data_IF_844006123856
#
_entry.id   IF_844006123856
#
_cell.length_a   1.000
_cell.length_b   1.000
_cell.length_c   1.000
_cell.angle_alpha   90.00
_cell.angle_beta   90.00
_cell.angle_gamma   90.00
#
_symmetry.space_group_name_H-M   'P 1'
#
loop_
_entity.id
_entity.type
_entity.pdbx_description
1 polymer ?
#
# COMPACT_ATOMS: atom_id res chain seq x y z
N UNK A 1 21.95 26.86 -39.50
CA UNK A 1 21.48 28.01 -38.78
C UNK A 1 19.86 26.40 -38.25
N UNK A 2 19.99 26.08 -37.23
CA UNK A 2 18.92 25.46 -36.54
C UNK A 2 17.66 26.08 -36.28
N UNK A 3 16.63 26.03 -37.08
CA UNK A 3 15.15 26.71 -36.94
C UNK A 3 14.60 25.70 -35.85
N UNK A 4 14.86 26.19 -34.91
CA UNK A 4 14.21 25.13 -33.39
C UNK A 4 12.96 25.45 -33.57
N UNK A 5 12.18 23.91 -33.74
CA UNK A 5 10.88 23.88 -33.75
C UNK A 5 10.70 23.87 -32.13
N UNK A 6 9.82 24.66 -31.75
CA UNK A 6 9.20 24.75 -30.60
C UNK A 6 9.04 23.51 -29.69
N UNK A 7 9.74 22.82 -28.47
CA UNK A 7 9.44 21.85 -28.12
C UNK A 7 8.07 21.66 -27.40
N UNK A 8 6.96 20.81 -28.15
CA UNK A 8 5.79 21.06 -27.28
C UNK A 8 5.88 20.62 -25.72
N UNK A 9 4.92 20.64 -25.22
CA UNK A 9 4.69 21.24 -23.52
C UNK A 9 5.27 18.95 -22.70
N UNK A 10 5.90 18.12 -23.76
CA UNK A 10 5.78 16.73 -23.48
C UNK A 10 4.74 16.14 -22.15
N UNK A 11 3.80 16.74 -22.14
CA UNK A 11 2.86 16.31 -20.77
C UNK A 11 1.84 15.17 -21.94
N UNK A 12 1.18 13.85 -21.16
CA UNK A 12 0.22 13.33 -22.65
C UNK A 12 -1.14 14.26 -22.45
N UNK A 13 -1.60 13.36 -23.47
CA UNK A 13 -3.26 14.71 -23.65
C UNK A 13 -4.01 13.91 -22.55
N UNK A 14 -4.72 15.18 -22.12
CA UNK A 14 -5.97 14.64 -21.33
C UNK A 14 -7.19 14.53 -22.30
N UNK A 15 -8.25 14.76 -21.40
CA UNK A 15 -9.97 14.12 -21.99
C UNK A 15 -10.11 15.77 -22.25
N UNK A 16 -9.61 17.08 -21.63
CA UNK A 16 -9.75 18.54 -22.23
C UNK A 16 -8.86 18.69 -23.66
N UNK A 17 -8.31 18.11 -24.04
CA UNK A 17 -7.07 18.39 -24.97
C UNK A 17 -7.96 17.63 -26.40
N UNK A 18 -8.41 16.33 -25.89
CA UNK A 18 -9.11 15.41 -26.94
C UNK A 18 -10.48 15.73 -27.73
N UNK A 19 -11.26 16.62 -26.40
CA UNK A 19 -12.37 17.30 -26.74
C UNK A 19 -12.11 18.27 -27.91
N UNK A 20 -10.90 18.95 -27.39
CA UNK A 20 -10.60 20.34 -28.46
C UNK A 20 -9.79 19.43 -29.65
N UNK A 21 -9.59 18.23 -29.82
CA UNK A 21 -9.30 18.04 -31.32
C UNK A 21 -10.50 17.83 -31.56
N UNK A 22 -11.35 16.61 -30.91
CA UNK A 22 -12.66 16.58 -31.99
C UNK A 22 -12.73 17.38 -32.66
N UNK A 23 -13.67 18.71 -31.35
CA UNK A 23 -14.28 20.04 -32.35
C UNK A 23 -13.51 20.36 -33.50
N UNK A 24 -12.14 20.55 -33.34
CA UNK A 24 -11.11 21.12 -34.79
C UNK A 24 -11.60 19.90 -35.68
N UNK A 25 -11.68 18.44 -35.32
CA UNK A 25 -11.72 17.96 -36.73
C UNK A 25 -13.39 18.12 -37.14
N UNK A 26 -14.16 18.14 -36.26
CA UNK A 26 -15.92 18.44 -37.00
C UNK A 26 -15.74 19.08 -37.71
N UNK A 27 -14.79 20.69 -37.26
CA UNK A 27 -14.82 21.88 -38.19
C UNK A 27 -14.09 21.87 -38.95
N UNK A 28 -13.30 20.52 -39.20
CA UNK A 28 -12.64 20.62 -40.84
C UNK A 28 -11.26 21.09 -40.77
N UNK A 29 -10.25 21.47 -39.87
CA UNK A 29 -9.52 21.92 -39.27
C UNK A 29 -8.16 21.25 -39.45
N UNK A 30 -7.21 21.87 -39.72
CA UNK A 30 -5.98 20.66 -39.78
C UNK A 30 -5.25 20.73 -39.07
N UNK A 31 -4.11 19.04 -39.04
CA UNK A 31 -3.56 19.03 -37.57
C UNK A 31 -2.67 20.19 -37.19
N UNK A 32 -2.15 20.95 -38.02
CA UNK A 32 -1.01 21.93 -37.80
C UNK A 32 -1.77 23.64 -37.08
N UNK A 33 -2.86 23.40 -37.01
CA UNK A 33 -4.13 24.04 -36.53
C UNK A 33 -4.34 23.90 -34.78
N UNK A 34 -4.61 22.64 -34.77
CA UNK A 34 -4.76 21.98 -33.54
C UNK A 34 -3.62 21.96 -32.61
N UNK A 35 -2.13 21.22 -33.25
CA UNK A 35 -1.38 21.45 -32.58
C UNK A 35 -0.60 22.90 -32.36
N UNK A 36 -1.00 23.98 -32.81
CA UNK A 36 -0.89 25.20 -32.42
C UNK A 36 -1.47 25.54 -31.08
N UNK A 37 -2.50 25.28 -30.83
CA UNK A 37 -3.37 25.60 -30.25
C UNK A 37 -3.42 24.64 -28.59
N UNK A 38 -3.32 23.69 -29.14
CA UNK A 38 -2.67 22.59 -27.25
C UNK A 38 -1.08 22.52 -27.38
N UNK A 39 -0.79 23.47 -27.79
CA UNK A 39 1.40 23.47 -27.87
C UNK A 39 1.74 21.85 -27.59
N UNK A 40 1.10 21.53 -29.06
CA UNK A 40 1.89 19.83 -29.42
C UNK A 40 2.20 19.84 -30.95
N UNK A 41 3.43 19.04 -31.06
CA UNK A 41 3.89 18.52 -32.65
C UNK A 41 2.76 18.42 -33.16
N UNK A 42 2.37 18.66 -34.99
CA UNK A 42 1.33 17.65 -35.55
C UNK A 42 1.23 16.57 -35.94
N UNK A 43 2.16 15.68 -35.43
CA UNK A 43 2.83 14.35 -35.72
C UNK A 43 2.15 13.61 -34.55
N UNK A 44 2.02 14.56 -33.55
CA UNK A 44 1.46 13.74 -32.26
C UNK A 44 -0.06 14.31 -32.70
N UNK A 45 -0.71 14.88 -32.98
CA UNK A 45 -2.04 14.86 -33.20
C UNK A 45 -2.40 13.73 -34.22
N UNK A 46 -1.88 13.69 -35.17
CA UNK A 46 -1.77 12.75 -36.24
C UNK A 46 -1.80 11.36 -36.04
N UNK A 47 -0.82 10.95 -34.67
CA UNK A 47 -0.87 9.74 -34.27
C UNK A 47 -1.78 9.51 -33.64
N UNK A 48 -2.25 10.55 -32.25
CA UNK A 48 -3.50 9.99 -31.38
C UNK A 48 -4.77 10.09 -32.60
N UNK A 49 -4.73 10.69 -33.39
CA UNK A 49 -6.68 10.68 -34.11
C UNK A 49 -6.19 8.73 -35.06
N UNK A 50 -4.61 8.69 -35.35
CA UNK A 50 -4.97 7.58 -35.91
C UNK A 50 -5.09 6.43 -35.16
N UNK A 51 -4.78 6.56 -33.89
CA UNK A 51 -4.33 5.38 -33.17
C UNK A 51 -5.87 5.04 -32.33
N UNK A 52 -6.71 6.10 -31.99
CA UNK A 52 -7.79 6.59 -31.04
C UNK A 52 -9.01 6.22 -32.26
N UNK A 53 -9.13 6.49 -33.35
CA UNK A 53 -10.16 6.44 -34.03
C UNK A 53 -11.33 4.90 -34.48
N UNK A 54 -12.41 5.11 -34.16
CA UNK A 54 -13.45 3.97 -34.22
C UNK A 54 -14.16 4.02 -35.96
N UNK A 55 -13.92 2.69 -36.34
CA UNK A 55 -15.10 2.36 -37.32
C UNK A 55 -16.42 2.09 -36.99
N UNK A 56 -17.16 3.16 -37.31
CA UNK A 56 -18.40 2.99 -37.28
C UNK A 56 -19.13 2.16 -39.02
N UNK A 57 -19.49 0.98 -38.39
CA UNK A 57 -19.97 -0.15 -39.62
C UNK A 57 -21.40 1.22 -39.90
N UNK A 58 -21.97 0.75 -41.36
CA UNK A 58 -23.28 1.36 -41.60
C UNK A 58 -24.29 0.63 -41.16
N UNK A 59 -25.43 0.86 -40.88
CA UNK A 59 -26.50 0.62 -41.12
C UNK A 59 -27.04 -0.76 -41.31
N UNK A 60 -27.65 -1.95 -40.93
CA UNK A 60 -27.65 -2.49 -41.62
C UNK A 60 -28.95 -2.76 -42.16
N UNK A 61 -29.91 -1.57 -41.87
CA UNK A 61 -31.31 -1.31 -42.17
C UNK A 61 -31.43 -0.70 -43.75
N UNK A 62 -30.40 -0.12 -43.92
CA UNK A 62 -30.41 0.30 -44.82
C UNK A 62 -30.38 -0.21 -46.55
N UNK A 63 -31.34 -0.32 -47.35
CA UNK A 63 -31.86 -1.73 -48.21
C UNK A 63 -30.59 -1.25 -49.78
N UNK A 64 -29.89 -0.21 -49.66
CA UNK A 64 -28.65 0.06 -50.55
C UNK A 64 -27.74 -0.84 -50.54
N UNK A 65 -26.86 -1.49 -51.43
CA UNK A 65 -26.02 -2.41 -51.36
C UNK A 65 -24.59 -1.44 -50.53
N UNK A 66 -23.54 -2.57 -50.14
CA UNK A 66 -22.83 -1.75 -49.41
C UNK A 66 -21.51 -1.52 -50.95
N UNK A 67 -21.16 -0.28 -51.61
CA UNK A 67 -20.17 -0.48 -52.51
C UNK A 67 -19.35 -1.29 -52.31
N UNK A 68 -19.04 -2.30 -53.58
CA UNK A 68 -18.15 -2.64 -53.41
C UNK A 68 -16.61 -2.05 -54.50
N UNK A 69 -15.16 -2.60 -54.14
CA UNK A 69 -14.36 -1.74 -55.03
C UNK A 69 -13.96 -2.74 -56.19
N UNK A 70 -14.70 -3.45 -56.36
CA UNK A 70 -14.85 -4.47 -57.89
C UNK A 70 -15.32 -3.72 -58.66
N UNK A 71 -16.65 -3.17 -58.13
CA UNK A 71 -17.58 -2.66 -59.27
C UNK A 71 -17.42 -1.27 -59.55
N UNK A 72 -16.47 -0.31 -58.97
CA UNK A 72 -16.45 1.07 -59.09
C UNK A 72 -15.14 1.47 -59.48
N UNK A 73 -14.40 0.62 -59.98
CA UNK A 73 -12.88 0.18 -61.03
C UNK A 73 -13.12 1.23 -62.19
N UNK A 74 -13.49 2.37 -62.65
CA UNK A 74 -13.92 2.89 -63.99
C UNK A 74 -12.41 3.11 -64.91
N UNK A 75 -11.14 2.52 -64.37
CA UNK A 75 -10.40 2.98 -64.97
C UNK A 75 -10.13 1.51 -65.94
N UNK A 76 -10.95 0.52 -65.24
CA UNK A 76 -9.98 -1.00 -65.95
C UNK A 76 -10.93 -1.46 -67.26
N UNK A 77 -11.06 -1.49 -68.32
CA UNK A 77 -11.82 -2.24 -69.55
C UNK A 77 -12.65 -3.75 -69.43
N UNK A 78 -13.59 -3.60 -69.02
CA UNK A 78 -15.34 -4.44 -68.81
C UNK A 78 -14.71 -5.98 -68.47
N UNK A 79 -13.14 -6.39 -68.07
CA UNK A 79 -13.15 -7.87 -67.64
C UNK A 79 -13.53 -7.47 -65.93
N UNK A 80 -14.22 -7.09 -65.59
CA UNK A 80 -15.10 -6.79 -64.22
C UNK A 80 -15.72 -8.29 -63.72
N UNK A 81 -15.14 -8.49 -62.74
CA UNK A 81 -15.57 -10.14 -61.97
C UNK A 81 -17.38 -10.32 -61.80
N UNK A 82 -17.65 -8.71 -61.55
CA UNK A 82 -18.96 -8.02 -61.66
C UNK A 82 -19.53 -8.38 -62.85
N UNK A 83 -19.27 -8.46 -64.47
CA UNK A 83 -20.00 -8.53 -65.48
C UNK A 83 -20.12 -10.06 -65.56
N UNK A 84 -19.93 -11.12 -64.77
CA UNK A 84 -20.49 -12.37 -64.84
C UNK A 84 -21.59 -12.75 -64.13
N UNK A 85 -22.06 -13.63 -64.47
CA UNK A 85 -23.66 -14.33 -63.85
C UNK A 85 -22.83 -15.62 -63.07
N UNK A 86 -24.20 -15.80 -62.00
CA UNK A 86 -23.87 -16.98 -61.16
C UNK A 86 -23.09 -16.95 -59.82
N UNK A 87 -22.39 -15.74 -59.37
CA UNK A 87 -21.28 -15.78 -58.74
C UNK A 87 -21.84 -15.73 -57.29
N UNK A 88 -22.97 -15.76 -57.34
CA UNK A 88 -23.86 -16.09 -55.77
C UNK A 88 -24.26 -17.72 -55.87
N UNK A 89 -24.17 -18.30 -56.95
CA UNK A 89 -24.03 -19.91 -56.95
C UNK A 89 -25.79 -20.37 -57.40
N UNK A 90 -26.70 -19.24 -58.02
CA UNK A 90 -28.08 -19.49 -58.16
C UNK A 90 -27.79 -19.12 -60.21
N UNK A 91 -27.95 -20.61 -60.11
CA UNK A 91 -28.02 -20.94 -61.43
C UNK A 91 -28.71 -20.82 -62.54
N UNK A 92 -29.93 -19.73 -62.08
CA UNK A 92 -30.64 -20.00 -62.85
C UNK A 92 -31.13 -18.45 -63.49
N UNK A 93 -30.31 -17.42 -62.34
CA UNK A 93 -30.40 -16.03 -62.65
C UNK A 93 -29.86 -15.74 -64.12
N UNK A 94 -30.44 -15.23 -65.00
CA UNK A 94 -29.99 -14.41 -65.98
C UNK A 94 -29.36 -12.88 -66.24
N UNK A 95 -29.08 -12.72 -64.78
CA UNK A 95 -28.95 -11.29 -64.82
C UNK A 95 -27.50 -11.23 -64.74
N UNK A 96 -26.76 -10.65 -64.73
CA UNK A 96 -25.01 -10.10 -64.48
C UNK A 96 -24.93 -9.38 -62.88
N UNK A 97 -24.07 -10.26 -62.11
CA UNK A 97 -23.91 -9.99 -61.08
C UNK A 97 -24.07 -8.57 -60.62
N UNK A 98 -23.69 -7.41 -60.94
CA UNK A 98 -23.38 -6.20 -61.13
C UNK A 98 -25.05 -5.64 -61.04
N UNK A 99 -25.80 -6.46 -62.28
CA UNK A 99 -27.45 -5.84 -61.76
C UNK A 99 -28.80 -6.81 -60.96
N UNK A 100 -27.56 -7.43 -60.12
CA UNK A 100 -28.35 -8.33 -58.80
C UNK A 100 -29.12 -7.22 -58.12
N UNK A 101 -30.27 -7.38 -57.99
CA UNK A 101 -30.90 -7.15 -56.68
C UNK A 101 -31.87 -7.32 -55.49
N UNK A 102 -31.23 -9.50 -55.94
CA UNK A 102 -32.06 -10.48 -55.25
C UNK A 102 -31.03 -10.73 -54.09
N UNK A 103 -29.85 -10.15 -54.31
CA UNK A 103 -29.09 -10.82 -52.89
C UNK A 103 -27.86 -9.11 -52.67
N UNK A 104 -27.07 -9.64 -51.82
CA UNK A 104 -26.57 -8.41 -51.38
C UNK A 104 -25.07 -9.29 -51.34
N UNK A 105 -24.27 -8.20 -52.32
CA UNK A 105 -22.82 -8.87 -52.83
C UNK A 105 -22.14 -9.18 -51.56
N UNK A 106 -22.29 -8.64 -50.34
CA UNK A 106 -21.04 -8.38 -48.98
C UNK A 106 -22.01 -10.28 -48.49
N UNK A 107 -22.44 -10.99 -49.07
CA UNK A 107 -23.47 -11.81 -47.76
C UNK A 107 -22.92 -12.99 -49.34
N UNK A 108 -22.85 -13.26 -50.43
CA UNK A 108 -22.56 -14.19 -51.35
C UNK A 108 -21.44 -13.91 -52.36
N UNK A 109 -20.95 -13.16 -52.32
CA UNK A 109 -20.03 -13.09 -53.87
C UNK A 109 -18.62 -13.28 -53.05
N UNK A 110 -17.70 -14.46 -53.40
CA UNK A 110 -16.58 -14.80 -52.81
C UNK A 110 -15.25 -13.47 -53.33
N UNK A 111 -15.66 -12.68 -54.10
CA UNK A 111 -14.82 -11.65 -54.47
C UNK A 111 -14.70 -10.17 -54.20
N UNK A 112 -16.14 -10.58 -53.30
CA UNK A 112 -16.56 -8.71 -52.36
C UNK A 112 -15.17 -8.06 -51.64
N UNK A 113 -15.05 -6.98 -51.92
CA UNK A 113 -14.30 -6.22 -51.18
C UNK A 113 -14.88 -5.20 -50.74
N UNK A 114 -15.34 -4.63 -49.38
CA UNK A 114 -15.65 -3.28 -49.43
C UNK A 114 -14.49 -2.08 -49.70
N UNK A 115 -15.01 -1.11 -50.50
CA UNK A 115 -15.17 0.15 -51.04
C UNK A 115 -14.22 0.89 -49.68
N UNK A 116 -13.06 1.12 -49.31
CA UNK A 116 -12.49 2.27 -48.73
C UNK A 116 -12.71 3.84 -49.12
N UNK A 117 -12.93 4.60 -48.62
CA UNK A 117 -12.83 5.85 -48.95
C UNK A 117 -11.65 6.74 -49.36
N UNK A 118 -10.83 7.00 -50.19
CA UNK A 118 -9.62 7.61 -50.89
C UNK A 118 -9.10 8.36 -49.34
N UNK A 119 -10.55 9.53 -49.14
CA UNK A 119 -10.08 10.24 -48.40
C UNK A 119 -8.82 10.06 -46.63
N UNK A 120 -9.98 8.76 -46.30
CA UNK A 120 -8.79 8.33 -45.34
C UNK A 120 -7.39 7.74 -45.46
N UNK A 121 -6.72 7.42 -46.61
CA UNK A 121 -5.53 7.54 -46.88
C UNK A 121 -4.68 8.65 -46.46
N UNK A 122 -5.69 10.01 -46.53
CA UNK A 122 -5.03 11.08 -45.92
C UNK A 122 -5.50 12.37 -45.17
N UNK A 123 -4.60 12.99 -44.55
CA UNK A 123 -5.10 13.93 -43.40
C UNK A 123 -6.28 14.26 -43.45
N UNK A 124 -7.27 14.56 -42.58
CA UNK A 124 -7.51 14.32 -41.12
C UNK A 124 -7.52 12.82 -41.04
N UNK A 125 -7.77 11.36 -41.47
CA UNK A 125 -7.62 10.09 -41.71
C UNK A 125 -9.21 9.85 -41.21
N UNK A 126 -10.32 10.56 -40.55
CA UNK A 126 -11.36 10.66 -40.27
C UNK A 126 -12.49 11.29 -41.00
N UNK A 127 -13.51 10.56 -40.76
CA UNK A 127 -14.63 11.41 -41.45
C UNK A 127 -15.72 12.46 -40.75
N UNK A 128 -14.84 13.34 -39.48
CA UNK A 128 -15.42 14.34 -38.16
C UNK A 128 -16.15 15.38 -39.29
N UNK A 129 -15.19 15.86 -39.75
CA UNK A 129 -15.35 17.35 -41.06
C UNK A 129 -15.84 17.10 -42.10
N UNK A 130 -16.52 15.77 -42.67
CA UNK A 130 -16.51 15.23 -44.01
C UNK A 130 -17.83 15.66 -44.49
N UNK A 131 -17.64 16.69 -45.23
CA UNK A 131 -19.28 17.26 -46.08
C UNK A 131 -20.17 16.22 -46.38
N UNK A 132 -19.44 15.32 -47.28
CA UNK A 132 -20.40 14.30 -47.25
C UNK A 132 -20.61 13.34 -46.50
N UNK A 133 -20.30 13.27 -44.74
CA UNK A 133 -20.67 12.67 -43.78
C UNK A 133 -22.00 11.82 -43.52
N UNK A 134 -23.27 12.39 -43.96
CA UNK A 134 -24.37 12.04 -44.25
C UNK A 134 -25.19 11.34 -45.08
N UNK A 135 -24.69 11.73 -46.34
CA UNK A 135 -24.59 10.68 -47.20
C UNK A 135 -23.60 9.56 -47.87
N UNK A 136 -22.70 9.49 -47.13
CA UNK A 136 -22.02 8.30 -47.22
C UNK A 136 -22.05 6.85 -47.09
N UNK A 137 -22.12 6.17 -48.07
CA UNK A 137 -22.48 4.89 -48.13
C UNK A 137 -21.73 4.03 -47.90
N UNK A 138 -20.30 4.45 -47.20
CA UNK A 138 -19.05 3.53 -46.66
C UNK A 138 -18.89 3.37 -45.35
N UNK A 139 -18.53 2.81 -44.33
CA UNK A 139 -17.90 2.69 -43.18
C UNK A 139 -17.27 3.91 -42.92
N UNK A 140 -17.79 4.43 -41.59
CA UNK A 140 -16.92 6.02 -41.28
C UNK A 140 -16.11 5.73 -40.34
N UNK A 141 -14.57 6.24 -40.50
CA UNK A 141 -13.55 6.29 -39.65
C UNK A 141 -13.76 7.63 -38.48
N UNK A 142 -14.47 7.64 -37.39
CA UNK A 142 -14.58 8.61 -36.59
C UNK A 142 -13.53 8.66 -35.14
N UNK A 143 -13.10 10.00 -35.31
CA UNK A 143 -12.65 10.37 -34.07
C UNK A 143 -13.58 10.97 -33.06
N UNK A 144 -13.62 10.34 -31.89
CA UNK A 144 -13.91 10.74 -29.96
C UNK A 144 -13.32 10.78 -29.26
N UNK A 145 -13.38 11.98 -28.98
CA UNK A 145 -12.79 11.87 -27.47
C UNK A 145 -12.61 11.05 -26.36
N UNK A 146 -13.97 10.81 -25.75
CA UNK A 146 -14.42 10.02 -25.09
C UNK A 146 -13.73 8.60 -25.39
N UNK A 147 -14.16 7.90 -26.40
CA UNK A 147 -13.38 6.87 -26.87
C UNK A 147 -12.00 6.31 -26.58
N UNK A 148 -11.81 7.86 -27.35
CA UNK A 148 -9.91 8.15 -27.11
C UNK A 148 -9.02 7.96 -25.71
N UNK A 149 -10.22 8.71 -24.76
CA UNK A 149 -9.62 8.34 -23.50
C UNK A 149 -9.83 7.54 -22.36
N UNK A 150 -10.94 6.72 -23.48
CA UNK A 150 -11.25 5.24 -22.61
C UNK A 150 -10.13 4.21 -22.95
N UNK A 151 -9.99 4.22 -24.21
CA UNK A 151 -8.60 3.55 -25.01
C UNK A 151 -7.32 3.73 -24.35
N UNK A 152 -7.01 4.75 -24.38
CA UNK A 152 -6.04 5.18 -23.44
C UNK A 152 -5.89 5.18 -22.00
N UNK A 153 -6.39 5.17 -21.13
CA UNK A 153 -6.54 5.18 -20.32
C UNK A 153 -6.99 2.78 -19.51
N UNK A 154 -7.67 2.49 -20.81
CA UNK A 154 -7.23 1.20 -20.69
C UNK A 154 -5.81 0.54 -21.08
N UNK A 155 -5.74 1.06 -22.11
CA UNK A 155 -4.02 0.96 -22.46
C UNK A 155 -2.79 1.09 -21.34
N UNK A 156 -3.59 1.87 -20.50
CA UNK A 156 -2.31 2.35 -19.38
C UNK A 156 -2.48 1.11 -18.61
N UNK A 157 -3.86 1.20 -18.23
CA UNK A 157 -3.73 -0.19 -16.98
C UNK A 157 -3.65 -1.37 -17.41
N UNK A 158 -3.97 -1.67 -18.98
CA UNK A 158 -2.94 -3.03 -19.08
C UNK A 158 -1.80 -3.15 -19.48
N UNK A 159 -1.12 -2.11 -19.57
CA UNK A 159 0.59 -2.08 -19.70
C UNK A 159 0.94 -2.45 -18.51
N UNK A 160 0.29 -1.59 -17.14
CA UNK A 160 0.56 -1.87 -15.99
C UNK A 160 0.17 -3.39 -14.94
N UNK A 161 -0.58 -4.11 -15.51
CA UNK A 161 -1.29 -5.64 -15.04
C UNK A 161 0.12 -6.52 -15.40
N UNK A 162 -0.01 -7.60 -14.86
CA UNK A 162 1.10 -8.47 -14.67
C UNK A 162 2.28 -8.37 -13.75
N UNK A 163 2.87 -8.94 -13.85
CA UNK A 163 4.05 -9.08 -12.80
C UNK A 163 5.34 -8.81 -13.52
N UNK A 164 5.82 -7.71 -13.95
CA UNK A 164 7.52 -7.33 -14.34
C UNK A 164 8.50 -7.75 -13.64
N UNK A 165 8.73 -8.94 -13.53
CA UNK A 165 9.85 -9.38 -13.27
C UNK A 165 9.80 -11.04 -13.77
N UNK A 166 11.22 -11.76 -14.37
CA UNK A 166 11.17 -12.80 -14.35
C UNK A 166 10.96 -13.93 -13.32
N UNK A 167 10.62 -15.47 -14.02
CA UNK A 167 10.09 -16.40 -13.19
C UNK A 167 10.96 -16.61 -12.08
N UNK A 168 12.40 -16.57 -12.25
CA UNK A 168 13.57 -16.65 -11.68
C UNK A 168 13.81 -15.71 -10.13
N UNK A 169 13.38 -14.39 -11.05
CA UNK A 169 13.61 -13.18 -9.90
C UNK A 169 12.51 -13.46 -8.58
N UNK A 170 11.26 -13.64 -9.50
CA UNK A 170 9.61 -13.86 -8.47
C UNK A 170 10.42 -15.46 -6.98
N UNK A 171 10.76 -16.45 -8.25
CA UNK A 171 11.36 -17.42 -7.62
C UNK A 171 12.65 -17.23 -6.63
N UNK A 172 13.18 -16.08 -6.16
CA UNK A 172 14.79 -15.73 -5.66
C UNK A 172 14.03 -15.08 -4.91
N UNK A 173 12.91 -14.04 -4.81
CA UNK A 173 11.83 -13.25 -3.28
C UNK A 173 11.03 -14.08 -3.16
N UNK A 174 10.63 -15.39 -3.80
CA UNK A 174 9.55 -16.39 -2.31
C UNK A 174 10.87 -16.96 -1.68
N UNK A 175 11.76 -17.55 -2.25
CA UNK A 175 12.39 -18.34 -1.84
C UNK A 175 13.45 -16.86 -0.13
N UNK A 176 13.34 -16.21 -0.37
CA UNK A 176 13.63 -15.39 1.01
C UNK A 176 12.58 -14.97 1.72
N UNK A 177 11.87 -13.86 1.11
CA UNK A 177 10.48 -14.05 1.76
C UNK A 177 9.49 -14.56 2.35
N UNK A 178 9.29 -15.53 1.62
CA UNK A 178 8.03 -16.33 2.35
C UNK A 178 8.26 -16.86 4.00
N UNK A 179 9.70 -17.95 4.15
CA UNK A 179 9.98 -18.32 5.31
C UNK A 179 10.18 -17.02 6.62
N UNK A 180 10.87 -15.78 5.85
CA UNK A 180 10.39 -14.92 7.00
C UNK A 180 9.27 -14.27 7.41
N UNK A 181 8.31 -13.92 6.83
CA UNK A 181 7.02 -13.23 6.08
C UNK A 181 6.08 -14.73 7.66
N UNK A 182 6.15 -16.50 7.51
CA UNK A 182 5.97 -16.77 8.17
C UNK A 182 6.57 -17.26 9.50
N UNK A 183 7.63 -16.63 9.78
CA UNK A 183 8.02 -16.48 11.25
C UNK A 183 7.52 -15.15 11.98
N UNK A 184 6.30 -14.39 10.85
CA UNK A 184 5.59 -13.23 11.61
C UNK A 184 6.81 -11.77 11.24
N UNK A 185 7.53 -11.84 10.90
CA UNK A 185 8.51 -11.10 10.68
C UNK A 185 7.62 -9.87 9.57
N UNK A 186 8.04 -8.51 9.77
CA UNK A 186 7.43 -7.35 9.36
C UNK A 186 8.09 -7.00 7.57
N UNK A 187 7.28 -6.63 6.81
CA UNK A 187 7.95 -6.00 5.37
C UNK A 187 8.98 -5.19 5.42
N UNK A 188 8.88 -4.29 6.57
CA UNK A 188 9.63 -3.47 7.16
C UNK A 188 10.97 -4.09 7.22
N UNK A 189 10.78 -4.74 9.06
CA UNK A 189 11.95 -5.68 8.85
C UNK A 189 12.99 -6.27 7.78
N UNK A 190 12.02 -7.43 7.05
CA UNK A 190 12.79 -7.96 6.07
C UNK A 190 13.32 -7.07 5.14
N UNK A 191 13.06 -6.16 4.54
CA UNK A 191 13.13 -5.07 3.78
C UNK A 191 14.18 -4.31 4.15
N UNK A 192 14.82 -3.70 5.28
CA UNK A 192 15.96 -2.94 6.39
C UNK A 192 16.97 -3.82 6.89
N UNK A 193 16.46 -5.35 6.94
CA UNK A 193 17.90 -6.26 6.98
C UNK A 193 18.10 -7.35 5.10
N UNK A 194 17.41 -6.70 4.48
CA UNK A 194 17.74 -7.46 2.44
C UNK A 194 17.78 -6.83 1.67
N UNK A 195 17.75 -5.47 2.24
CA UNK A 195 17.41 -3.92 0.89
C UNK A 195 18.70 -4.28 -0.36
N UNK A 196 19.64 -4.96 -0.27
CA UNK A 196 20.71 -5.04 -1.51
C UNK A 196 20.03 -6.32 -2.53
N UNK A 197 19.39 -7.38 -1.94
CA UNK A 197 18.77 -8.44 -2.14
C UNK A 197 17.36 -8.36 -2.79
N UNK A 198 16.16 -7.31 -2.49
CA UNK A 198 15.02 -7.10 -2.73
C UNK A 198 15.26 -6.11 -3.78
N UNK A 199 14.98 -6.22 -5.25
CA UNK A 199 14.93 -5.48 -6.22
C UNK A 199 13.79 -4.72 -6.71
N UNK A 200 12.43 -4.74 -5.34
CA UNK A 200 11.21 -4.42 -5.94
C UNK A 200 10.64 -3.66 -4.40
N UNK A 201 9.53 -2.59 -4.94
CA UNK A 201 9.11 -1.97 -3.79
C UNK A 201 8.65 -2.52 -2.77
N UNK A 202 8.30 -2.59 -1.43
CA UNK A 202 7.42 -2.93 -0.48
C UNK A 202 6.01 -3.12 -0.79
N UNK A 203 5.38 -2.06 -1.62
CA UNK A 203 4.19 -2.43 -2.29
C UNK A 203 3.98 -3.21 -3.43
N UNK A 204 4.92 -3.43 -3.92
CA UNK A 204 5.29 -4.70 -5.15
C UNK A 204 5.38 -5.95 -3.98
N UNK A 205 5.64 -6.05 -2.84
CA UNK A 205 5.99 -7.38 -2.16
C UNK A 205 4.68 -7.54 -1.99
N UNK A 206 3.59 -6.53 -1.39
CA UNK A 206 2.39 -6.41 -0.83
C UNK A 206 1.36 -7.14 -2.15
N UNK A 207 1.43 -6.66 -3.48
CA UNK A 207 0.53 -7.14 -4.60
C UNK A 207 0.84 -8.18 -4.69
N UNK A 208 1.97 -8.77 -4.91
CA UNK A 208 2.52 -10.51 -4.90
C UNK A 208 1.98 -10.87 -3.67
N UNK A 209 1.79 -10.50 -2.79
CA UNK A 209 1.25 -11.36 -1.81
C UNK A 209 -0.24 -11.72 -2.09
N UNK A 210 -1.02 -10.50 -2.19
CA UNK A 210 -1.83 -10.31 -2.71
C UNK A 210 -2.80 -11.36 -3.88
N UNK A 211 -2.16 -11.10 -5.18
CA UNK A 211 -2.25 -12.19 -6.44
C UNK A 211 -1.76 -13.60 -6.07
N UNK A 212 -1.03 -13.87 -4.84
CA UNK A 212 -0.81 -15.20 -4.42
C UNK A 212 0.08 -16.18 -5.30
N UNK A 213 1.10 -14.91 -5.49
CA UNK A 213 2.51 -15.06 -6.53
C UNK A 213 3.81 -16.14 -5.74
N UNK A 214 3.57 -15.43 -4.25
CA UNK A 214 4.31 -16.21 -3.02
C UNK A 214 3.65 -17.44 -2.89
N UNK A 215 4.41 -18.17 -1.87
CA UNK A 215 3.63 -19.41 -1.23
C UNK A 215 3.37 -18.41 0.17
N UNK A 216 3.94 -17.30 0.69
CA UNK A 216 3.51 -16.53 1.54
C UNK A 216 1.82 -16.11 1.51
N UNK A 217 1.10 -16.52 2.52
CA UNK A 217 -0.31 -15.57 2.21
C UNK A 217 -0.78 -14.51 2.86
N UNK A 218 -2.25 -14.02 2.58
CA UNK A 218 -2.26 -12.98 3.22
C UNK A 218 -2.51 -13.01 4.94
N UNK A 219 -2.72 -14.23 5.18
CA UNK A 219 -2.57 -14.71 6.46
C UNK A 219 -1.40 -14.52 7.42
N UNK A 220 -0.25 -14.61 6.94
CA UNK A 220 0.85 -15.18 7.37
C UNK A 220 1.40 -13.31 7.67
N UNK A 221 0.55 -11.93 6.82
CA UNK A 221 0.48 -10.60 7.16
C UNK A 221 0.02 -10.46 9.03
N UNK A 222 0.93 -10.18 9.85
CA UNK A 222 0.35 -9.52 10.71
C UNK A 222 -0.65 -8.72 11.48
N UNK A 223 -1.11 -8.01 10.26
CA UNK A 223 -2.26 -7.29 10.21
C UNK A 223 -3.56 -7.01 9.00
N UNK A 224 -3.55 -8.20 8.56
CA UNK A 224 -4.18 -8.25 7.48
C UNK A 224 -6.08 -8.33 7.97
N UNK A 225 -5.73 -9.18 9.15
CA UNK A 225 -7.11 -9.24 9.48
C UNK A 225 -7.32 -8.93 10.89
N UNK A 226 -7.95 -7.43 10.97
CA UNK A 226 -8.58 -7.14 12.60
C UNK A 226 -9.42 -6.86 12.64
N UNK A 227 -10.24 -7.71 13.75
CA UNK A 227 -11.71 -7.39 13.89
C UNK A 227 -12.01 -6.10 14.93
N UNK A 228 -12.21 -4.88 14.91
CA UNK A 228 -13.09 -3.92 15.53
C UNK A 228 -13.88 -4.36 16.84
N UNK A 229 -13.10 -4.17 17.90
CA UNK A 229 -14.01 -4.64 18.84
C UNK A 229 -14.57 -3.52 19.31
N UNK A 230 -16.18 -3.93 19.82
CA UNK A 230 -17.11 -2.83 20.23
C UNK A 230 -16.58 -2.12 21.75
N UNK A 231 -16.66 -1.22 21.53
CA UNK A 231 -15.75 -0.70 22.96
C UNK A 231 -17.12 -0.82 24.11
N UNK A 232 -17.12 -1.18 25.37
CA UNK A 232 -18.22 -1.26 26.29
C UNK A 232 -18.00 0.11 26.80
N UNK A 233 -19.26 1.28 27.50
CA UNK A 233 -18.90 1.69 28.12
C UNK A 233 -18.72 1.73 29.33
N UNK A 234 -17.43 1.91 30.14
CA UNK A 234 -17.47 2.12 31.36
C UNK A 234 -17.97 2.92 32.21
N UNK A 235 -18.53 2.94 33.06
CA UNK A 235 -18.90 4.16 34.04
C UNK A 235 -17.95 4.35 34.70
N UNK A 236 -17.48 5.31 35.17
CA UNK A 236 -17.26 6.29 35.88
C UNK A 236 -17.25 6.07 37.06
N UNK A 237 -16.46 5.25 38.19
CA UNK A 237 -16.43 5.22 39.82
C UNK A 237 -15.82 6.56 40.29
N UNK A 238 -16.04 6.85 41.13
CA UNK A 238 -15.13 8.18 41.96
C UNK A 238 -14.27 7.08 43.17
N UNK A 239 -13.24 7.24 42.09
CA UNK A 239 -11.92 6.76 42.75
C UNK A 239 -11.07 8.02 44.00
N UNK A 240 -10.55 7.52 44.67
CA UNK A 240 -9.26 8.17 45.32
C UNK A 240 -8.57 8.70 44.81
N UNK A 241 -7.89 9.65 44.54
CA UNK A 241 -6.73 10.32 43.41
C UNK A 241 -5.57 11.13 44.16
N UNK A 242 -5.79 11.03 45.50
CA UNK A 242 -4.46 11.94 46.51
C UNK A 242 -3.16 11.69 45.93
N UNK A 243 -2.83 10.27 45.45
CA UNK A 243 -1.74 9.83 45.33
C UNK A 243 -1.01 10.50 43.90
N UNK A 244 -1.83 10.87 42.90
CA UNK A 244 -1.80 12.25 41.56
C UNK A 244 -0.93 13.48 42.46
N UNK A 245 -1.42 14.04 43.26
CA UNK A 245 -0.55 15.23 43.60
C UNK A 245 0.42 15.54 43.43
N UNK A 246 0.19 16.59 42.88
CA UNK A 246 2.12 17.31 42.16
C UNK A 246 2.49 16.30 41.34
N UNK A 247 1.69 15.17 40.03
CA UNK A 247 2.29 14.15 39.43
C UNK A 247 1.18 14.18 38.49
N UNK A 248 0.58 15.01 38.17
CA UNK A 248 -0.61 15.12 36.93
C UNK A 248 0.19 15.19 35.88
N UNK A 249 -0.58 14.87 34.06
CA UNK A 249 0.08 14.87 33.07
C UNK A 249 0.46 16.16 32.96
N UNK A 250 -0.08 17.07 33.05
CA UNK A 250 0.20 18.78 33.39
C UNK A 250 1.84 19.22 33.71
N UNK A 251 1.70 18.35 34.72
CA UNK A 251 3.31 18.76 35.52
C UNK A 251 4.34 17.78 34.92
N UNK A 252 3.80 16.50 34.35
CA UNK A 252 4.51 16.01 33.73
C UNK A 252 5.42 16.77 32.02
N UNK A 253 4.41 17.85 31.47
CA UNK A 253 4.74 17.98 30.24
C UNK A 253 5.50 19.81 31.02
N UNK A 254 5.45 19.86 32.18
CA UNK A 254 6.04 21.29 32.75
C UNK A 254 7.80 20.84 32.99
N UNK A 255 7.56 19.49 33.55
CA UNK A 255 9.07 19.03 33.74
C UNK A 255 9.25 18.79 32.42
N UNK A 256 9.05 17.66 31.71
CA UNK A 256 9.48 17.61 30.41
C UNK A 256 10.30 18.83 29.51
N UNK A 257 9.72 20.15 29.84
CA UNK A 257 9.47 21.13 29.09
C UNK A 257 11.02 21.69 29.35
N UNK A 258 11.10 21.86 31.09
CA UNK A 258 12.52 22.47 31.57
C UNK A 258 13.67 21.64 31.90
N UNK A 259 13.25 20.23 31.41
CA UNK A 259 14.47 19.51 31.49
C UNK A 259 14.10 18.57 30.07
N UNK A 260 14.87 18.98 29.16
CA UNK A 260 14.97 18.24 27.77
C UNK A 260 16.02 17.02 27.18
N UNK A 261 16.96 16.75 28.29
CA UNK A 261 17.21 15.85 28.30
C UNK A 261 17.33 14.40 28.90
N UNK A 262 16.04 14.57 30.14
CA UNK A 262 15.54 13.60 30.46
C UNK A 262 15.03 12.47 29.64
N UNK A 263 15.29 11.18 30.12
CA UNK A 263 14.81 9.86 29.87
C UNK A 263 13.32 9.81 30.55
N UNK A 264 12.62 9.48 29.21
CA UNK A 264 10.97 8.92 29.85
C UNK A 264 10.68 7.74 29.38
N UNK A 265 10.33 7.16 30.72
CA UNK A 265 9.97 5.79 30.38
C UNK A 265 8.53 5.67 30.51
N UNK A 266 7.33 5.41 29.92
CA UNK A 266 6.41 4.76 29.83
C UNK A 266 6.18 3.32 30.69
N UNK A 267 5.61 3.15 31.45
CA UNK A 267 5.32 1.89 32.69
C UNK A 267 3.65 1.65 32.04
N UNK A 268 3.20 0.60 32.16
CA UNK A 268 2.05 -0.28 31.81
C UNK A 268 1.74 -1.93 32.13
N UNK A 269 0.80 -2.33 32.39
CA UNK A 269 0.67 -3.60 33.03
C UNK A 269 -0.19 -4.40 31.28
N UNK A 270 0.24 -5.87 30.96
CA UNK A 270 -0.17 -6.64 30.19
C UNK A 270 -1.06 -7.63 30.79
N UNK A 271 -2.03 -7.46 31.06
CA UNK A 271 -3.15 -8.91 31.10
C UNK A 271 -3.19 -10.02 30.79
N UNK A 272 -3.06 -11.06 31.07
CA UNK A 272 -3.13 -12.56 30.47
C UNK A 272 -4.69 -12.39 30.50
N UNK A 273 -5.12 -14.02 30.35
CA UNK A 273 -6.55 -14.47 30.09
C UNK A 273 -7.37 -14.10 31.39
N UNK A 274 -8.55 -13.86 31.01
CA UNK A 274 -9.43 -13.29 32.42
C UNK A 274 -9.43 -14.94 33.75
N UNK A 275 -9.51 -14.02 34.49
CA UNK A 275 -9.17 -15.04 36.13
C UNK A 275 -8.18 -15.62 36.23
N UNK A 276 -6.71 -15.19 35.86
CA UNK A 276 -5.20 -15.67 35.56
C UNK A 276 -4.74 -14.62 36.30
N UNK A 277 -3.73 -15.34 37.38
CA UNK A 277 -2.85 -14.26 38.08
C UNK A 277 -2.22 -13.22 37.83
N UNK A 278 -0.96 -14.13 36.44
CA UNK A 278 0.22 -13.68 36.13
C UNK A 278 -0.13 -12.71 35.40
N UNK A 279 0.69 -11.10 35.11
CA UNK A 279 0.61 -10.38 33.95
C UNK A 279 1.82 -10.13 33.41
N UNK A 280 2.26 -9.16 32.70
CA UNK A 280 3.30 -8.46 32.56
C UNK A 280 3.51 -6.97 32.69
N UNK A 281 4.29 -6.36 34.06
CA UNK A 281 4.95 -4.91 33.92
C UNK A 281 5.77 -5.19 32.62
N UNK A 282 5.34 -3.91 32.03
CA UNK A 282 6.43 -3.47 30.67
C UNK A 282 6.79 -1.86 31.13
N UNK A 283 8.38 -1.88 30.62
CA UNK A 283 8.57 -0.17 31.05
C UNK A 283 9.39 -0.27 29.29
N UNK A 284 8.93 1.11 28.84
CA UNK A 284 8.94 1.42 27.08
C UNK A 284 10.15 2.78 27.28
N UNK A 285 11.37 2.84 27.22
CA UNK A 285 12.22 3.98 26.67
C UNK A 285 11.84 4.69 25.46
N UNK A 286 11.09 5.84 24.96
CA UNK A 286 10.19 6.66 24.43
C UNK A 286 11.63 6.99 23.29
N UNK A 287 12.80 7.34 23.65
CA UNK A 287 14.06 7.73 22.99
C UNK A 287 14.56 7.10 22.39
N UNK A 288 14.64 5.73 22.34
CA UNK A 288 15.10 4.43 21.58
C UNK A 288 14.03 3.12 21.45
N UNK A 289 12.81 3.42 21.73
CA UNK A 289 11.94 2.36 22.11
C UNK A 289 12.40 1.28 22.23
N UNK A 290 13.22 0.90 23.52
CA UNK A 290 13.21 -0.14 23.89
C UNK A 290 12.34 -0.85 24.72
N UNK A 291 12.13 -1.60 25.06
CA UNK A 291 11.29 -2.27 25.72
C UNK A 291 11.44 -3.05 27.06
N UNK A 292 11.35 -2.88 28.65
CA UNK A 292 11.18 -3.83 29.48
C UNK A 292 10.25 -5.01 29.62
N UNK A 293 10.65 -5.48 29.90
CA UNK A 293 9.08 -6.72 30.34
C UNK A 293 9.08 -7.96 31.53
N UNK A 294 9.09 -7.54 32.53
CA UNK A 294 8.69 -8.59 33.37
C UNK A 294 7.64 -9.35 33.91
N UNK A 295 7.41 -10.82 34.54
CA UNK A 295 6.50 -11.60 34.74
C UNK A 295 6.24 -11.22 36.43
N UNK A 296 4.96 -10.53 36.70
CA UNK A 296 4.14 -10.07 37.52
C UNK A 296 3.59 -11.68 38.23
N UNK A 297 3.67 -12.31 39.50
CA UNK A 297 2.55 -13.02 39.62
C UNK A 297 0.79 -12.76 39.43
N UNK A 298 1.05 -11.33 40.24
CA UNK A 298 -0.28 -10.65 40.63
C UNK A 298 -0.34 -9.09 40.29
N UNK A 299 -0.98 -8.45 39.51
CA UNK A 299 -1.18 -7.35 39.64
C UNK A 299 -1.25 -6.93 41.17
N UNK A 300 -0.38 -6.20 41.28
CA UNK A 300 0.10 -5.63 42.75
C UNK A 300 0.87 -4.57 42.89
N UNK A 301 0.76 -3.68 43.94
CA UNK A 301 1.29 -2.53 44.23
C UNK A 301 2.90 -3.50 44.54
N UNK A 302 3.15 -4.38 45.46
CA UNK A 302 3.26 -5.05 46.49
C UNK A 302 5.00 -5.89 44.83
N UNK A 303 3.68 -6.53 44.49
CA UNK A 303 4.96 -6.81 42.63
C UNK A 303 5.56 -5.68 42.09
N UNK A 304 4.90 -4.83 41.55
CA UNK A 304 5.23 -3.29 40.89
C UNK A 304 6.74 -3.19 41.89
N UNK A 305 6.19 -2.74 42.92
CA UNK A 305 7.64 -2.31 43.92
C UNK A 305 8.88 -3.45 44.38
N UNK A 306 8.67 -4.85 44.32
CA UNK A 306 9.57 -5.93 44.08
C UNK A 306 10.27 -5.48 42.91
N UNK A 307 10.02 -5.77 41.70
CA UNK A 307 10.67 -5.25 40.81
C UNK A 307 11.29 -3.78 40.42
N UNK A 308 11.02 -3.22 40.89
CA UNK A 308 11.72 -1.38 41.31
C UNK A 308 12.61 -1.82 42.40
N UNK A 309 12.60 -2.33 43.18
CA UNK A 309 14.03 -2.45 44.42
C UNK A 309 14.65 -3.71 43.41
N UNK A 310 14.48 -4.66 42.53
CA UNK A 310 15.29 -5.64 41.84
C UNK A 310 15.88 -5.15 40.87
N UNK A 311 15.56 -3.92 40.10
CA UNK A 311 16.70 -2.96 39.36
C UNK A 311 17.17 -2.17 39.83
N UNK A 312 17.28 -1.47 41.04
CA UNK A 312 18.09 -0.29 41.60
C UNK A 312 18.58 -2.06 42.36
N UNK A 313 18.36 -2.64 42.94
CA UNK A 313 19.96 -3.60 43.50
C UNK A 313 20.73 -3.77 42.33
N UNK A 314 20.49 -4.01 41.43
CA UNK A 314 20.85 -4.73 40.30
C UNK A 314 21.98 -3.46 39.33
N UNK A 315 21.32 -2.61 38.72
CA UNK A 315 21.79 -1.38 38.06
C UNK A 315 22.54 -0.70 39.39
N UNK A 316 22.46 -0.52 40.65
CA UNK A 316 22.49 0.92 41.26
C UNK A 316 21.91 1.54 41.45
N UNK A 317 21.66 2.55 43.06
CA UNK A 317 20.79 3.83 42.63
C UNK A 317 21.25 4.90 41.76
N UNK A 318 22.70 5.15 41.61
CA UNK A 318 22.72 6.02 40.29
C UNK A 318 22.40 6.01 39.05
N UNK A 319 22.67 4.68 38.34
CA UNK A 319 22.37 4.31 37.31
C UNK A 319 20.74 4.15 36.97
N UNK A 320 19.97 3.87 37.98
CA UNK A 320 18.38 3.66 37.93
C UNK A 320 18.28 5.10 37.92
N UNK A 321 18.40 5.97 38.62
CA UNK A 321 18.45 7.78 38.80
C UNK A 321 18.22 8.07 37.35
N UNK A 322 19.28 7.91 36.53
CA UNK A 322 20.21 8.23 35.27
C UNK A 322 18.99 7.72 34.22
N UNK A 323 18.69 6.12 34.25
CA UNK A 323 18.33 5.78 33.22
C UNK A 323 16.71 5.87 33.39
N UNK A 324 15.66 5.75 34.51
CA UNK A 324 14.57 5.30 34.95
C UNK A 324 14.18 7.27 35.32
N UNK A 325 14.44 8.30 34.87
CA UNK A 325 14.16 9.42 35.53
C UNK A 325 13.11 9.73 35.75
N UNK A 326 12.28 9.81 34.76
CA UNK A 326 10.61 9.93 34.84
C UNK A 326 10.01 8.84 34.21
N UNK A 327 9.32 8.46 35.09
CA UNK A 327 7.75 7.37 34.56
C UNK A 327 6.27 7.75 34.66
N UNK A 328 6.36 7.64 33.31
CA UNK A 328 4.77 8.07 33.20
C UNK A 328 3.79 6.44 33.11
N UNK A 329 3.25 6.54 33.59
CA UNK A 329 1.71 5.54 33.85
C UNK A 329 0.80 5.79 33.69
N UNK A 330 -0.27 4.74 34.20
CA UNK A 330 -1.63 5.33 34.03
C UNK A 330 -2.66 5.54 35.98
N UNK A 331 -3.65 5.47 36.10
CA UNK A 331 -4.32 5.43 37.09
C UNK A 331 -4.88 4.07 37.63
N UNK A 332 -3.66 2.76 37.46
CA UNK A 332 -3.69 1.79 37.77
C UNK A 332 -3.57 1.36 39.36
N UNK A 333 -4.53 0.20 39.77
CA UNK A 333 -3.95 0.33 41.37
C UNK A 333 -2.89 -0.27 41.59
N UNK A 334 -1.79 -0.90 40.76
CA UNK A 334 -0.64 -1.43 40.95
C UNK A 334 -0.10 -0.39 40.79
N UNK A 335 -0.08 0.52 40.49
CA UNK A 335 1.14 1.96 40.85
C UNK A 335 0.64 3.08 41.44
N UNK A 336 -0.23 3.26 42.54
CA UNK A 336 -0.99 3.75 43.43
C UNK A 336 0.00 4.06 44.49
N UNK A 337 0.83 3.12 44.76
CA UNK A 337 1.83 3.36 46.15
C UNK A 337 3.28 4.18 45.67
N UNK A 338 2.99 5.64 44.97
CA UNK A 338 4.06 6.22 44.78
C UNK A 338 5.44 6.15 45.76
N UNK A 339 4.92 6.32 46.89
CA UNK A 339 5.97 6.64 48.09
C UNK A 339 7.04 4.92 47.97
N UNK A 340 6.46 4.20 47.51
CA UNK A 340 7.45 3.07 47.15
C UNK A 340 7.79 2.56 45.95
N UNK A 341 7.28 3.53 44.82
CA UNK A 341 8.30 3.59 43.70
C UNK A 341 9.13 5.02 43.64
N UNK A 342 8.64 5.95 44.13
CA UNK A 342 9.56 7.04 43.85
C UNK A 342 10.73 6.53 44.74
N UNK A 343 11.08 6.28 45.86
CA UNK A 343 12.13 5.68 47.34
C UNK A 343 12.28 4.63 47.29
N UNK A 344 13.77 4.36 47.43
CA UNK A 344 14.60 2.67 47.49
C UNK A 344 14.15 2.41 48.60
N UNK A 345 14.71 1.86 49.30
CA UNK A 345 14.47 0.88 50.65
C UNK A 345 15.19 1.72 51.39
N UNK A 346 16.23 2.24 51.35
CA UNK A 346 17.36 2.86 52.04
C UNK A 346 16.71 4.50 52.01
N UNK A 347 15.64 4.69 51.19
CA UNK A 347 15.28 6.18 51.81
C UNK A 347 15.45 7.33 50.55
N UNK A 348 16.35 6.47 49.55
CA UNK A 348 16.62 7.74 48.71
C UNK A 348 15.76 7.74 47.19
N UNK A 349 15.76 9.10 46.80
CA UNK A 349 14.73 9.25 46.24
C UNK A 349 15.00 8.54 44.16
N UNK A 350 15.00 7.49 43.40
CA UNK A 350 15.14 6.62 42.60
C UNK A 350 14.56 7.28 41.26
N UNK A 351 13.25 8.36 41.38
CA UNK A 351 12.74 8.32 40.41
C UNK A 351 11.22 8.94 40.32
N UNK A 352 10.71 9.76 39.15
CA UNK A 352 9.30 10.64 40.15
C UNK A 352 8.12 9.98 38.34
N UNK A 353 7.83 9.55 39.56
CA UNK A 353 6.21 8.90 38.80
C UNK A 353 5.51 9.81 38.52
N UNK A 354 4.98 9.92 37.11
CA UNK A 354 3.97 11.22 36.73
C UNK A 354 2.26 10.24 36.43
N UNK A 355 1.33 10.47 36.13
CA UNK A 355 0.16 9.83 35.85
C UNK A 355 -0.79 10.52 34.92
N UNK A 356 -1.34 9.89 33.93
CA UNK A 356 -1.90 10.40 32.56
C UNK A 356 -2.85 10.26 33.43
N UNK A 357 -3.82 11.29 32.43
CA UNK A 357 -5.29 11.98 33.23
C UNK A 357 -6.28 10.44 32.26
N UNK A 358 -7.61 10.52 33.50
CA UNK A 358 -8.13 9.12 33.02
C UNK A 358 -8.95 9.21 31.71
N UNK A 359 -8.90 8.11 31.39
CA UNK A 359 -9.83 7.72 30.09
C UNK A 359 -8.86 8.40 28.92
N UNK A 360 -7.32 8.83 29.21
CA UNK A 360 -6.53 9.58 27.98
C UNK A 360 -5.74 8.63 27.62
N UNK A 361 -5.80 7.34 27.28
CA UNK A 361 -5.06 6.37 26.73
C UNK A 361 -4.06 7.18 25.21
N UNK A 362 -4.51 8.10 24.62
CA UNK A 362 -3.71 9.11 23.66
C UNK A 362 -2.05 9.44 24.55
N UNK A 363 -1.60 9.43 25.71
CA UNK A 363 -1.24 9.94 26.43
C UNK A 363 0.50 9.30 26.61
N UNK A 364 -0.04 7.76 26.67
CA UNK A 364 0.91 6.85 26.74
C UNK A 364 0.95 5.99 25.47
N UNK A 365 0.55 6.61 24.20
CA UNK A 365 0.48 5.71 22.82
C UNK A 365 1.28 5.13 22.82
N UNK A 366 2.65 5.53 23.25
CA UNK A 366 3.96 4.56 22.45
C UNK A 366 3.67 3.04 22.99
N UNK A 367 3.83 3.07 24.29
CA UNK A 367 4.10 1.45 25.17
C UNK A 367 2.78 1.02 24.54
N UNK A 368 1.75 1.51 24.18
CA UNK A 368 0.08 0.65 23.86
C UNK A 368 0.47 0.12 22.62
N UNK A 369 1.09 0.66 21.78
CA UNK A 369 1.24 0.19 20.52
C UNK A 369 2.51 -0.95 20.29
N UNK A 370 3.82 -0.76 21.16
CA UNK A 370 4.07 -2.02 21.48
C UNK A 370 3.74 -2.88 21.96
N UNK A 371 2.77 -2.91 23.13
CA UNK A 371 2.02 -3.78 23.46
C UNK A 371 1.11 -4.83 22.21
N UNK A 372 0.73 -4.74 20.52
CA UNK A 372 0.82 -5.27 19.35
C UNK A 372 1.87 -6.52 19.74
N UNK A 373 3.37 -5.95 19.86
CA UNK A 373 4.45 -7.10 19.55
C UNK A 373 4.38 -7.85 20.40
N UNK A 374 3.93 -8.27 21.99
CA UNK A 374 3.25 -8.78 22.79
C UNK A 374 2.30 -9.58 22.39
N UNK A 375 0.97 -9.18 21.70
CA UNK A 375 -0.11 -9.95 21.38
C UNK A 375 -0.19 -10.61 19.72
N UNK A 376 1.42 -10.67 19.00
CA UNK A 376 1.36 -11.22 18.32
C UNK A 376 2.09 -12.60 18.43
N UNK A 377 2.74 -12.77 19.53
CA UNK A 377 3.00 -13.96 20.37
C UNK A 377 1.91 -14.63 21.14
N UNK A 378 1.37 -13.72 22.25
CA UNK A 378 0.35 -14.12 23.30
C UNK A 378 -0.71 -13.28 22.88
N UNK A 379 -1.82 -14.19 22.31
CA UNK A 379 -3.23 -13.36 21.62
C UNK A 379 -3.86 -12.73 22.85
N UNK A 380 -4.94 -12.29 22.45
CA UNK A 380 -5.62 -11.50 23.90
C UNK A 380 -6.45 -13.03 24.46
N UNK A 381 -6.51 -12.80 25.39
CA UNK A 381 -7.13 -14.22 26.11
C UNK A 381 -6.02 -15.49 26.70
N UNK A 382 -4.77 -15.48 26.05
CA UNK A 382 -4.04 -16.18 26.50
C UNK A 382 -3.36 -16.21 27.95
N UNK A 383 -3.34 -17.29 28.09
CA UNK A 383 -2.88 -17.46 30.17
C UNK A 383 -1.34 -17.54 29.93
N UNK A 384 -1.02 -16.65 30.92
CA UNK A 384 0.54 -16.39 31.34
C UNK A 384 0.91 -17.31 32.40
N UNK A 385 0.19 -18.31 32.87
CA UNK A 385 0.65 -19.32 34.22
C UNK A 385 1.72 -19.91 33.25
N UNK A 386 1.92 -20.34 32.43
CA UNK A 386 3.25 -21.13 31.94
C UNK A 386 4.47 -20.36 31.54
N UNK A 387 4.46 -18.68 31.63
CA UNK A 387 5.63 -17.86 31.61
C UNK A 387 6.51 -18.01 32.46
N UNK A 388 7.46 -18.08 32.12
CA UNK A 388 8.66 -17.86 33.28
C UNK A 388 9.49 -16.64 32.33
N UNK A 389 10.44 -16.45 33.96
CA UNK A 389 11.52 -15.16 33.25
C UNK A 389 12.05 -15.34 32.35
N UNK A 390 12.68 -16.58 31.60
CA UNK A 390 13.52 -16.94 30.96
C UNK A 390 12.70 -17.11 28.93
N UNK A 391 11.40 -17.50 29.70
CA UNK A 391 10.54 -17.08 28.47
C UNK A 391 9.92 -15.96 27.51
N UNK A 392 10.16 -15.41 28.76
CA UNK A 392 9.45 -13.74 28.72
C UNK A 392 11.22 -12.68 28.16
N UNK A 393 12.29 -13.45 28.83
CA UNK A 393 12.86 -12.54 28.11
C UNK A 393 13.72 -13.10 27.13
N UNK A 394 13.11 -14.09 26.39
CA UNK A 394 13.54 -14.62 25.13
C UNK A 394 11.87 -13.16 24.20
N UNK A 395 11.34 -13.46 24.70
CA UNK A 395 9.95 -13.05 23.79
C UNK A 395 10.43 -11.51 23.58
N UNK A 396 11.25 -11.09 24.92
CA UNK A 396 11.75 -9.44 24.63
C UNK A 396 12.41 -9.38 24.03
N UNK A 397 13.89 -9.83 23.51
CA UNK A 397 14.74 -9.88 23.25
C UNK A 397 14.40 -9.79 21.43
N UNK A 398 13.18 -10.91 20.83
CA UNK A 398 12.57 -10.82 19.86
C UNK A 398 11.94 -9.32 19.93
N UNK A 399 11.04 -9.03 20.40
CA UNK A 399 10.91 -7.88 20.39
C UNK A 399 11.35 -6.60 20.03
N UNK A 400 12.52 -6.54 20.81
CA UNK A 400 13.51 -5.67 20.71
C UNK A 400 14.73 -5.53 19.97
N UNK A 401 14.96 -6.79 18.76
CA UNK A 401 15.35 -6.74 17.37
C UNK A 401 14.84 -7.16 16.34
N UNK A 402 13.83 -6.50 16.74
CA UNK A 402 12.82 -6.12 15.18
C UNK A 402 13.27 -5.03 14.48
N UNK A 403 13.85 -4.63 13.55
CA UNK A 403 14.05 -3.54 12.49
C UNK A 403 12.66 -2.36 12.59
N UNK A 404 12.43 -1.08 12.82
CA UNK A 404 11.12 -1.58 12.82
C UNK A 404 11.76 0.54 11.79
N UNK A 405 10.59 1.03 10.94
CA UNK A 405 10.50 2.32 9.76
C UNK A 405 10.59 3.30 10.77
N UNK A 406 10.32 3.46 11.77
CA UNK A 406 10.02 4.54 13.24
C UNK A 406 11.01 4.85 13.65
N UNK A 407 12.42 4.18 13.60
CA UNK A 407 13.74 4.06 13.98
C UNK A 407 14.65 3.82 12.73
N UNK A 408 14.10 4.66 11.56
CA UNK A 408 15.13 4.75 10.06
C UNK A 408 15.55 2.93 10.00
N UNK A 409 14.92 2.31 9.92
CA UNK A 409 15.44 0.30 9.65
C UNK A 409 16.26 -0.17 10.85
N UNK A 410 16.45 0.82 11.84
CA UNK A 410 17.13 -0.20 13.19
C UNK A 410 16.41 -0.59 14.29
N UNK A 411 17.12 -1.93 14.97
CA UNK A 411 16.01 -1.85 16.21
C UNK A 411 16.04 -1.47 16.82
N UNK A 412 15.13 -1.68 17.93
CA UNK A 412 15.17 -0.56 19.57
C UNK A 412 16.45 -1.40 20.39
N UNK A 413 16.93 -2.50 20.36
CA UNK A 413 18.23 -3.34 20.84
C UNK A 413 19.01 -2.53 20.12
N UNK A 414 19.51 -2.12 18.74
CA UNK A 414 20.82 -1.26 18.10
C UNK A 414 20.58 0.14 18.96
N UNK A 415 19.78 0.58 18.80
CA UNK A 415 19.25 2.50 18.87
C UNK A 415 19.45 2.47 20.56
N UNK A 416 19.28 1.63 21.51
CA UNK A 416 19.73 1.32 22.90
C UNK A 416 20.64 1.50 23.40
N UNK A 417 21.59 0.48 22.33
CA UNK A 417 23.03 0.42 22.28
C UNK A 417 23.50 1.77 22.34
N UNK A 418 23.34 2.38 21.97
CA UNK A 418 23.88 4.08 21.21
C UNK A 418 23.50 4.95 22.21
N UNK A 419 22.06 4.88 23.20
CA UNK A 419 21.76 6.15 23.66
C UNK A 419 21.61 5.77 24.94
N UNK A 420 21.61 4.30 25.36
CA UNK A 420 21.69 4.04 27.14
C UNK A 420 22.92 3.01 27.23
N UNK A 421 23.28 3.39 28.54
CA UNK A 421 24.19 2.60 29.22
C UNK A 421 24.18 1.57 28.99
N UNK A 422 25.05 0.56 28.45
CA UNK A 422 25.44 -0.55 28.04
C UNK A 422 25.46 -1.61 29.53
N UNK A 423 25.47 -1.32 30.91
CA UNK A 423 25.10 -1.68 32.09
C UNK A 423 24.04 -2.40 32.24
N UNK A 424 22.50 -1.76 31.51
CA UNK A 424 21.42 -1.84 31.28
C UNK A 424 21.18 -3.32 30.85
N UNK A 425 22.14 -3.38 29.48
CA UNK A 425 21.27 -4.33 29.06
C UNK A 425 22.80 -5.97 29.33
N UNK A 426 23.62 -5.82 30.27
CA UNK A 426 24.33 -6.79 30.25
C UNK A 426 23.41 -7.19 31.99
N UNK A 427 23.03 -6.02 32.49
CA UNK A 427 22.20 -6.61 33.94
C UNK A 427 21.16 -7.18 33.70
N UNK A 428 20.24 -6.96 32.64
CA UNK A 428 19.23 -7.86 32.20
C UNK A 428 19.30 -8.83 31.49
N UNK A 429 20.39 -9.23 31.02
CA UNK A 429 20.65 -9.86 29.13
C UNK A 429 20.15 -9.98 28.74
N UNK A 430 19.79 -8.89 28.32
CA UNK A 430 19.43 -8.22 26.51
C UNK A 430 19.83 -8.89 25.49
N UNK A 431 19.91 -9.82 24.64
CA UNK A 431 20.87 -9.70 23.61
C UNK A 431 20.01 -9.92 22.38
N UNK A 432 20.84 -9.10 21.27
CA UNK A 432 20.13 -9.31 20.35
C UNK A 432 20.08 -10.39 19.22
N UNK A 433 18.70 -10.89 18.41
CA UNK A 433 18.18 -12.16 17.76
C UNK A 433 18.91 -11.80 16.39
N UNK A 434 20.07 -12.18 15.91
CA UNK A 434 20.08 -12.29 14.34
C UNK A 434 18.94 -11.38 13.46
N UNK A 435 18.70 -11.12 12.42
CA UNK A 435 17.76 -10.51 11.61
C UNK A 435 16.41 -11.41 11.01
N UNK A 436 17.37 -12.61 10.75
CA UNK A 436 16.34 -14.09 10.10
C UNK A 436 16.05 -14.66 10.70
N UNK A 437 16.41 -14.31 12.17
CA UNK A 437 16.01 -15.61 13.10
C UNK A 437 14.93 -14.85 14.36
N UNK A 438 14.40 -13.84 14.32
CA UNK A 438 13.44 -12.78 14.47
C UNK A 438 12.33 -13.49 14.04
N UNK A 439 11.53 -13.53 15.58
CA UNK A 439 10.16 -14.21 15.44
C UNK A 439 9.04 -14.39 16.38
N UNK A 440 7.81 -13.96 15.77
CA UNK A 440 6.96 -13.40 16.48
C UNK A 440 6.06 -13.56 16.15
N UNK A 441 5.45 -14.64 16.30
CA UNK A 441 4.90 -15.69 16.07
C UNK A 441 4.30 -16.72 17.59
N UNK A 442 2.99 -17.23 17.71
CA UNK A 442 2.67 -18.14 19.21
C UNK A 442 3.68 -19.17 19.54
N UNK A 443 4.46 -19.52 18.06
CA UNK A 443 4.95 -21.08 18.14
C UNK A 443 6.52 -20.65 18.94
N UNK A 444 6.93 -19.44 19.23
CA UNK A 444 8.22 -18.41 19.87
C UNK A 444 8.10 -19.27 21.12
N UNK A 445 7.17 -19.78 21.80
CA UNK A 445 6.55 -19.88 23.26
C UNK A 445 6.42 -21.05 23.52
N UNK A 446 6.07 -22.12 22.77
CA UNK A 446 6.20 -23.06 22.87
C UNK A 446 7.08 -24.24 22.97
#
# INVERSE_FOLDING_TARGET
MNTGRPKGNQKHLDLSARIIIEQHLNNGDSFRSIAIELNKDPSTISKEVRRHSIIRERSTDAFAPIPCANNYDRSKPRTNICNVMHMCGDNECRHKCVLCRKFRCSDVCKFYKPRECEKLNKPPYVCNGCSKKTNCMMDKKIYSSKYAQDTYEALRTTSREGINQTPESIQKLDILLSPLLKKGQSIAHIYASHADEIACSRRTIYSYINRGVFQARNIDLRRKVVYKQRKRKTTASLKDRSFRKDRSYKEFLEYIAANKSVYVVEMDTVEGAKGTSPCFLTMFFRNCSLMLMFLLEEQTQKEVTRIFDHLTELLGIELFQKLFEVILTDNGHEFQDRQSLEYSKNGEVRTRIYYCDPNRSDQKGAIEKNHEYIRYVLPKGTSFEKMTDKTTLLLLNHINSEKRDSLNGHSPYEVSRLLLDNRLHKALGLAEIPADEVTLIPALIK
#
